data_IF_768897082409
#
_entry.id   IF_768897082409
#
_cell.length_a   1.000
_cell.length_b   1.000
_cell.length_c   1.000
_cell.angle_alpha   90.00
_cell.angle_beta   90.00
_cell.angle_gamma   90.00
#
_symmetry.space_group_name_H-M   'P 1'
#
loop_
_entity.id
_entity.type
_entity.pdbx_description
1 polymer ?
#
# COMPACT_ATOMS: atom_id res chain seq x y z
N UNK A 1 3.17 11.00 -18.07
CA UNK A 1 4.10 10.46 -17.34
C UNK A 1 3.68 10.60 -16.06
N UNK A 2 3.65 9.36 -15.65
CA UNK A 2 3.11 9.02 -14.34
C UNK A 2 3.77 10.28 -13.17
N UNK A 3 3.54 10.35 -12.31
CA UNK A 3 3.92 10.91 -10.86
C UNK A 3 3.69 10.08 -9.81
N UNK A 4 4.80 10.16 -9.03
CA UNK A 4 3.96 8.95 -7.24
C UNK A 4 4.58 10.23 -6.28
N UNK A 5 3.89 10.78 -5.31
CA UNK A 5 4.61 10.72 -4.19
C UNK A 5 4.68 9.75 -3.32
N UNK A 6 6.16 10.09 -2.76
CA UNK A 6 6.41 8.81 -2.20
C UNK A 6 7.34 9.38 -0.25
N UNK A 7 6.92 8.78 0.87
CA UNK A 7 8.19 8.72 1.80
C UNK A 7 8.36 7.64 1.82
N UNK A 8 9.50 7.02 2.36
CA UNK A 8 10.27 6.00 2.85
C UNK A 8 9.65 5.28 3.84
N UNK A 9 9.53 4.21 4.06
CA UNK A 9 8.90 3.51 5.15
C UNK A 9 7.21 3.43 4.65
N UNK A 10 6.64 4.63 4.35
CA UNK A 10 5.24 4.38 3.89
C UNK A 10 4.37 3.30 3.06
N UNK A 11 3.18 3.68 3.22
CA UNK A 11 2.32 2.97 2.22
C UNK A 11 2.67 3.50 0.50
N UNK A 12 3.59 4.30 0.64
CA UNK A 12 3.86 4.56 -1.26
C UNK A 12 4.45 3.58 -1.72
N UNK A 13 5.24 2.88 -0.68
CA UNK A 13 5.99 1.54 -1.12
C UNK A 13 5.59 0.88 -2.04
N UNK A 14 4.25 0.82 -1.84
CA UNK A 14 3.23 -0.48 -2.56
C UNK A 14 3.45 0.00 -3.82
N UNK A 15 2.52 0.89 -4.41
CA UNK A 15 2.49 1.32 -5.93
C UNK A 15 4.03 1.76 -6.49
N UNK A 16 5.05 2.12 -5.73
CA UNK A 16 6.36 1.84 -6.36
C UNK A 16 6.83 0.81 -6.85
N UNK A 17 6.74 -0.35 -5.67
CA UNK A 17 7.39 -1.53 -6.25
C UNK A 17 6.49 -1.95 -7.33
N UNK A 18 5.11 -1.94 -7.61
CA UNK A 18 4.09 -2.20 -8.56
C UNK A 18 5.13 -1.99 -9.98
N UNK A 19 5.22 -0.37 -9.87
CA UNK A 19 5.88 0.16 -11.04
C UNK A 19 7.05 -0.38 -11.26
N UNK A 20 8.09 -0.75 -10.28
CA UNK A 20 9.77 -1.14 -10.75
C UNK A 20 8.55 -3.11 -11.59
N UNK A 21 7.82 -3.88 -11.00
CA UNK A 21 7.35 -5.11 -11.70
C UNK A 21 6.98 -5.04 -12.51
N UNK A 22 6.40 -4.19 -13.04
CA UNK A 22 5.85 -3.37 -14.26
C UNK A 22 7.06 -3.21 -15.21
N UNK A 23 8.39 -3.13 -14.77
CA UNK A 23 9.47 -3.04 -15.59
C UNK A 23 9.61 -1.72 -16.36
N UNK A 24 8.61 -0.55 -15.31
CA UNK A 24 8.49 0.76 -15.69
C UNK A 24 9.61 2.20 -14.99
N UNK A 25 10.12 2.61 -15.97
CA UNK A 25 11.74 2.99 -15.35
C UNK A 25 11.72 4.27 -15.15
N UNK A 26 12.08 4.64 -13.63
CA UNK A 26 12.13 5.82 -13.10
C UNK A 26 12.56 6.85 -14.02
N UNK A 27 11.81 8.17 -14.24
CA UNK A 27 12.74 9.30 -14.54
C UNK A 27 12.85 9.11 -16.01
N UNK A 28 11.54 8.17 -16.79
CA UNK A 28 11.41 7.87 -18.05
C UNK A 28 9.97 7.49 -18.18
N UNK A 29 9.38 6.34 -17.29
CA UNK A 29 8.02 6.41 -17.30
C UNK A 29 7.42 6.93 -16.54
N UNK A 30 7.74 7.40 -14.90
CA UNK A 30 7.70 7.59 -13.84
C UNK A 30 8.45 8.56 -13.13
N UNK A 31 8.10 9.65 -12.51
CA UNK A 31 8.81 10.38 -11.88
C UNK A 31 8.25 9.82 -10.14
N UNK A 32 9.60 10.10 -9.63
CA UNK A 32 9.27 9.67 -8.05
C UNK A 32 9.29 11.01 -7.26
N UNK A 33 8.57 11.92 -6.57
CA UNK A 33 8.63 13.00 -5.38
C UNK A 33 8.67 12.59 -4.19
N UNK A 34 10.35 12.34 -3.74
CA UNK A 34 10.25 12.16 -2.07
C UNK A 34 10.19 13.26 -1.37
N UNK A 35 9.03 12.73 -0.23
CA UNK A 35 8.75 13.47 0.65
C UNK A 35 8.86 13.26 1.82
N UNK A 36 9.81 14.02 3.02
CA UNK A 36 9.85 13.96 3.91
C UNK A 36 8.12 12.79 5.27
N UNK A 37 8.77 12.13 6.15
CA UNK A 37 7.75 11.95 6.64
C UNK A 37 7.11 11.98 8.26
N UNK A 38 6.13 12.42 8.23
CA UNK A 38 4.51 12.62 7.60
C UNK A 38 4.71 13.93 6.66
N UNK A 39 4.31 14.16 5.63
CA UNK A 39 4.56 14.86 4.57
C UNK A 39 3.77 15.92 5.56
N UNK A 40 2.43 15.79 6.18
CA UNK A 40 1.56 16.91 6.89
C UNK A 40 2.45 17.92 7.36
N UNK A 41 3.39 17.39 8.31
CA UNK A 41 3.94 17.77 9.24
C UNK A 41 5.03 18.96 8.72
N UNK A 42 6.33 18.29 7.89
CA UNK A 42 7.42 18.39 7.58
C UNK A 42 7.71 19.43 5.70
N UNK A 43 6.13 19.48 4.98
CA UNK A 43 6.24 19.83 3.69
C UNK A 43 4.56 20.04 3.95
N UNK A 44 4.02 21.31 4.29
CA UNK A 44 3.14 22.13 4.03
C UNK A 44 2.19 22.10 3.32
N UNK A 45 3.26 22.73 2.29
CA UNK A 45 3.12 22.81 0.73
C UNK A 45 2.40 22.11 -0.35
N UNK A 46 2.86 20.56 0.19
CA UNK A 46 2.08 19.15 -0.14
C UNK A 46 0.67 19.58 -0.36
N UNK A 47 0.13 20.10 0.97
CA UNK A 47 -1.30 20.13 1.50
C UNK A 47 -2.43 20.50 -0.01
N UNK A 48 -1.55 21.33 -0.45
CA UNK A 48 -2.16 21.82 -2.07
C UNK A 48 -2.25 20.89 -2.75
N UNK A 49 -1.36 19.25 -3.10
CA UNK A 49 -1.39 18.88 -3.97
C UNK A 49 -2.38 17.43 -3.83
N UNK A 50 -2.25 16.95 -2.09
CA UNK A 50 -2.88 16.19 -1.66
C UNK A 50 -3.27 16.51 -0.04
N UNK A 51 -4.90 17.22 0.16
CA UNK A 51 -5.22 17.46 1.25
C UNK A 51 -5.66 16.91 2.43
N UNK A 52 -5.29 15.37 1.87
CA UNK A 52 -5.01 14.85 3.00
C UNK A 52 -3.76 14.27 3.96
N UNK A 53 -2.48 14.89 3.43
CA UNK A 53 -1.30 15.11 3.93
C UNK A 53 -0.69 13.69 3.85
N UNK A 54 -1.29 12.97 3.63
CA UNK A 54 -0.59 11.43 3.38
C UNK A 54 -0.01 11.03 2.17
N UNK A 55 0.84 9.86 2.07
CA UNK A 55 1.32 9.29 0.98
C UNK A 55 1.24 7.48 0.67
N UNK A 56 0.48 7.56 -0.42
CA UNK A 56 1.04 7.95 -1.68
C UNK A 56 -0.07 8.93 -2.32
N UNK A 57 0.68 10.30 -3.00
CA UNK A 57 -0.20 10.54 -4.05
C UNK A 57 -0.03 10.17 -5.50
N UNK A 58 -1.11 9.94 -6.09
CA UNK A 58 -0.47 9.27 -7.50
C UNK A 58 -1.11 10.31 -8.55
N UNK A 59 -0.77 10.14 -10.11
CA UNK A 59 -1.10 10.94 -10.87
C UNK A 59 -0.70 10.14 -12.02
N UNK A 60 -1.55 9.99 -12.94
CA UNK A 60 -1.30 9.96 -14.35
C UNK A 60 -2.48 10.48 -15.39
N UNK A 61 -2.00 11.76 -15.93
CA UNK A 61 -2.75 12.57 -16.91
C UNK A 61 -3.67 13.45 -15.44
N UNK A 62 -5.15 12.95 -15.77
CA UNK A 62 -6.14 13.57 -15.58
C UNK A 62 -6.38 12.90 -14.23
N UNK A 63 -5.63 11.57 -13.85
CA UNK A 63 -6.27 10.58 -12.56
C UNK A 63 -5.01 10.85 -11.42
N UNK A 64 -6.40 10.80 -10.27
CA UNK A 64 -4.92 11.08 -9.15
C UNK A 64 -5.82 10.15 -8.30
N UNK A 65 -4.74 9.63 -7.49
CA UNK A 65 -5.77 8.39 -6.72
C UNK A 65 -4.79 8.60 -5.05
N UNK A 66 -5.38 8.32 -4.24
CA UNK A 66 -4.37 8.18 -2.90
C UNK A 66 -4.55 6.77 -2.36
N UNK A 67 -5.02 5.87 -2.73
CA UNK A 67 -5.05 5.07 -2.35
C UNK A 67 -4.31 3.35 -2.55
N UNK A 68 -3.07 3.16 -1.75
CA UNK A 68 -1.89 2.06 -2.18
C UNK A 68 -2.30 1.14 -3.03
N UNK A 69 -3.45 0.69 -2.78
CA UNK A 69 -4.08 -0.79 -3.02
C UNK A 69 -4.88 -0.54 -4.36
N UNK A 70 -5.46 0.20 -4.54
CA UNK A 70 -6.45 0.86 -5.46
C UNK A 70 -5.35 1.17 -6.54
N UNK A 71 -4.12 2.30 -6.32
CA UNK A 71 -3.41 2.13 -7.37
C UNK A 71 -2.32 0.91 -8.20
N UNK A 72 -2.16 0.19 -6.80
CA UNK A 72 -1.61 -1.14 -7.55
C UNK A 72 -2.61 -1.43 -8.37
N UNK A 73 -3.79 -2.45 -8.35
CA UNK A 73 -4.84 -2.39 -9.31
C UNK A 73 -5.20 -1.68 -10.28
N UNK A 74 -4.78 -0.30 -10.47
CA UNK A 74 -4.79 0.49 -11.96
C UNK A 74 -3.61 0.46 -12.53
N UNK A 75 -2.50 0.76 -11.93
CA UNK A 75 -1.43 0.17 -12.55
C UNK A 75 -1.16 -1.38 -13.51
N UNK A 76 -1.65 -2.14 -12.81
CA UNK A 76 -1.27 -3.81 -13.53
C UNK A 76 -2.39 -3.92 -14.31
N UNK A 77 -4.25 -3.22 -14.04
CA UNK A 77 -4.94 -3.23 -15.20
C UNK A 77 -4.58 -1.92 -16.77
N UNK A 78 -3.85 -1.07 -16.14
CA UNK A 78 -3.17 0.12 -17.21
C UNK A 78 -2.33 -0.53 -18.05
N UNK A 79 -1.17 -1.46 -17.71
CA UNK A 79 -0.34 -1.64 -18.08
C UNK A 79 -0.26 -3.32 -18.41
N UNK A 80 -1.83 -4.01 -18.80
CA UNK A 80 -1.76 -4.73 -19.20
C UNK A 80 -1.68 -5.14 -20.51
N UNK A 81 -1.01 -6.79 -20.97
CA UNK A 81 -1.25 -7.61 -20.17
C UNK A 81 0.19 -8.30 -19.43
N UNK A 82 -0.16 -8.36 -18.13
CA UNK A 82 0.72 -8.04 -17.05
C UNK A 82 0.96 -9.38 -16.49
N UNK A 83 1.85 -10.12 -16.07
CA UNK A 83 1.55 -11.44 -15.03
C UNK A 83 0.97 -10.98 -13.16
N UNK A 84 1.20 -10.04 -13.03
CA UNK A 84 1.18 -9.68 -11.59
C UNK A 84 -0.96 -9.28 -12.20
N UNK A 85 -1.49 -8.93 -13.39
CA UNK A 85 -3.33 -8.85 -12.89
C UNK A 85 -3.60 -10.41 -13.26
N UNK A 86 -4.96 -10.74 -12.22
CA UNK A 86 -5.36 -11.51 -12.40
C UNK A 86 -7.09 -11.39 -12.86
N UNK A 87 -7.18 -11.41 -13.81
CA UNK A 87 -8.41 -10.82 -14.60
C UNK A 87 -9.88 -12.05 -14.23
N UNK A 88 -10.39 -10.92 -14.58
CA UNK A 88 -11.97 -11.41 -14.27
C UNK A 88 -12.95 -12.60 -14.33
N UNK A 89 -12.27 -12.98 -15.37
CA UNK A 89 -12.46 -14.38 -16.30
C UNK A 89 -11.79 -15.35 -15.37
N UNK A 90 -10.36 -15.05 -14.91
CA UNK A 90 -9.95 -16.20 -14.08
C UNK A 90 -10.44 -16.65 -12.83
N UNK A 91 -9.99 -18.27 -12.58
CA UNK A 91 -10.84 -18.25 -11.23
C UNK A 91 -9.99 -17.87 -10.13
N UNK A 92 -9.35 -17.83 -9.85
CA UNK A 92 -8.40 -16.86 -8.56
C UNK A 92 -8.93 -15.40 -8.60
N UNK A 93 -9.44 -14.63 -9.54
CA UNK A 93 -9.82 -13.48 -9.54
C UNK A 93 -10.32 -12.89 -7.77
N UNK A 94 -11.51 -13.43 -7.52
CA UNK A 94 -12.10 -13.07 -5.97
C UNK A 94 -11.00 -13.28 -5.22
N UNK A 95 -10.43 -14.42 -5.15
CA UNK A 95 -8.95 -14.58 -4.16
C UNK A 95 -7.85 -13.91 -4.63
N UNK A 96 -7.56 -13.07 -5.32
CA UNK A 96 -6.69 -11.82 -5.49
C UNK A 96 -7.26 -10.55 -5.31
N UNK A 97 -8.32 -10.53 -5.48
CA UNK A 97 -9.06 -9.04 -4.82
C UNK A 97 -9.25 -9.32 -3.34
N UNK A 98 -9.19 -10.12 -3.08
CA UNK A 98 -9.54 -10.24 -1.18
C UNK A 98 -7.96 -10.24 -0.56
N UNK A 99 -7.19 -11.01 -1.33
CA UNK A 99 -5.87 -10.71 -0.50
C UNK A 99 -5.17 -9.43 -0.67
N UNK A 100 -5.57 -8.74 -1.90
CA UNK A 100 -5.31 -7.20 -2.04
C UNK A 100 -5.87 -6.24 -0.93
N UNK A 101 -6.93 -6.60 -0.71
CA UNK A 101 -7.65 -5.33 0.23
C UNK A 101 -7.77 -6.35 1.52
N UNK A 102 -7.37 -7.51 1.96
CA UNK A 102 -6.89 -7.46 3.09
C UNK A 102 -5.26 -7.12 3.80
N UNK A 103 -4.78 -7.30 2.70
CA UNK A 103 -3.78 -6.29 3.20
C UNK A 103 -3.42 -4.85 3.35
N UNK A 104 -4.47 -3.84 2.94
CA UNK A 104 -4.88 -2.62 3.24
C UNK A 104 -5.81 -2.71 4.20
N UNK A 105 -6.95 -3.34 4.24
CA UNK A 105 -8.18 -3.04 5.34
C UNK A 105 -7.97 -4.04 6.52
N UNK A 106 -7.32 -5.48 6.39
CA UNK A 106 -7.29 -5.98 7.69
C UNK A 106 -5.97 -6.17 8.73
N UNK A 107 -4.53 -6.28 7.19
CA UNK A 107 -3.68 -6.29 8.15
C UNK A 107 -3.00 -4.42 8.81
N UNK A 108 -3.24 -3.39 7.91
CA UNK A 108 -2.80 -2.24 7.97
C UNK A 108 -3.15 -1.42 9.04
N UNK A 109 -4.74 -1.40 9.13
CA UNK A 109 -5.21 -0.72 10.07
C UNK A 109 -4.94 -1.33 11.45
N UNK A 110 -4.61 -2.34 12.14
CA UNK A 110 -3.84 -2.21 13.55
C UNK A 110 -2.35 -2.05 13.38
N UNK A 111 -1.99 -2.23 12.68
CA UNK A 111 -0.39 -2.09 12.58
C UNK A 111 -0.55 -0.12 12.49
N UNK A 112 -1.39 0.30 11.85
CA UNK A 112 -1.02 1.72 11.71
C UNK A 112 -1.48 2.57 13.33
N UNK A 113 -2.19 1.88 13.96
CA UNK A 113 -2.36 2.40 15.31
C UNK A 113 -1.86 2.21 16.47
N UNK A 114 -0.78 0.72 16.11
CA UNK A 114 0.30 0.01 16.75
C UNK A 114 1.44 1.28 16.87
N UNK A 115 1.71 1.63 15.45
CA UNK A 115 2.63 2.68 15.29
C UNK A 115 2.85 4.18 15.71
N UNK A 116 0.90 4.49 15.62
CA UNK A 116 0.72 5.73 16.26
C UNK A 116 0.97 5.77 17.61
N UNK A 117 0.58 5.00 18.62
CA UNK A 117 0.55 5.29 19.78
C UNK A 117 1.95 4.52 20.72
N UNK A 118 2.59 4.06 19.65
CA UNK A 118 4.10 4.02 20.29
C UNK A 118 4.66 4.39 20.11
N UNK A 119 5.33 5.46 18.54
CA UNK A 119 6.16 6.00 18.23
C UNK A 119 5.73 7.55 17.74
N UNK A 120 4.92 7.80 17.04
CA UNK A 120 4.12 9.00 16.60
C UNK A 120 3.51 9.65 17.09
N UNK A 121 3.19 9.38 18.11
CA UNK A 121 2.22 10.71 19.14
C UNK A 121 3.27 11.11 20.21
N UNK A 122 3.30 12.27 20.48
CA UNK A 122 4.24 12.76 21.81
C UNK A 122 3.92 12.03 23.27
N UNK A 123 4.89 12.30 23.92
CA UNK A 123 4.81 10.87 25.13
C UNK A 123 3.52 10.97 25.74
N UNK A 124 3.18 12.08 26.27
CA UNK A 124 1.81 12.20 26.84
C UNK A 124 0.60 11.71 26.49
N UNK A 125 0.68 11.57 25.27
CA UNK A 125 -0.32 11.04 24.40
C UNK A 125 -0.12 9.68 23.92
N UNK A 126 0.90 9.40 24.24
CA UNK A 126 1.00 7.83 24.10
C UNK A 126 0.47 6.69 24.50
N UNK A 127 -0.46 5.82 23.87
CA UNK A 127 -1.29 4.73 24.44
C UNK A 127 -0.78 3.45 24.72
N UNK A 128 0.10 3.02 25.56
CA UNK A 128 0.47 2.20 25.40
C UNK A 128 -0.44 0.49 25.25
N UNK A 129 -1.10 0.37 26.21
CA UNK A 129 -2.12 -0.46 25.96
C UNK A 129 -3.69 -0.62 24.88
N UNK A 130 -3.51 0.35 23.79
CA UNK A 130 -4.05 0.94 23.09
C UNK A 130 -2.91 -0.59 21.83
N UNK A 131 -1.77 0.45 21.82
CA UNK A 131 -0.51 -0.51 21.24
C UNK A 131 -0.74 -2.03 21.12
N UNK A 132 -0.68 -1.86 22.45
CA UNK A 132 -0.51 -3.68 22.88
C UNK A 132 -1.62 -4.80 22.40
N UNK A 133 -2.88 -3.76 22.16
CA UNK A 133 -3.76 -4.44 21.95
C UNK A 133 -4.39 -4.28 20.22
N UNK A 134 -4.06 -3.61 19.57
CA UNK A 134 -3.93 -3.52 18.26
C UNK A 134 -2.61 -4.65 17.79
N UNK A 135 -1.63 -4.53 18.60
CA UNK A 135 -0.62 -5.81 18.21
C UNK A 135 -1.10 -6.78 18.21
N UNK A 136 -1.70 -7.70 19.52
CA UNK A 136 -2.13 -8.79 19.46
C UNK A 136 -3.28 -9.03 18.72
N UNK A 137 -3.88 -7.86 17.46
CA UNK A 137 -5.16 -7.99 16.69
C UNK A 137 -4.37 -8.25 15.22
N UNK A 138 -3.23 -7.40 15.31
CA UNK A 138 -2.45 -7.52 14.06
C UNK A 138 -1.91 -9.28 13.83
N UNK A 139 -1.17 -9.76 15.01
CA UNK A 139 -0.84 -10.91 14.83
C UNK A 139 -1.68 -11.96 14.98
N UNK A 140 -2.92 -11.90 15.44
CA UNK A 140 -4.11 -12.73 15.30
C UNK A 140 -4.15 -12.80 13.94
N UNK A 141 -4.75 -11.91 12.82
CA UNK A 141 -4.60 -11.77 11.49
C UNK A 141 -4.05 -12.59 10.69
N UNK A 142 -2.87 -12.23 11.07
CA UNK A 142 -1.49 -13.43 10.48
C UNK A 142 -1.67 -14.62 10.37
N UNK A 143 -2.64 -14.91 11.16
CA UNK A 143 -3.14 -16.34 11.33
C UNK A 143 -3.80 -16.93 10.11
N UNK A 144 -4.44 -15.78 9.43
CA UNK A 144 -5.31 -16.36 8.11
C UNK A 144 -4.12 -16.46 6.64
N UNK A 145 -2.72 -15.85 6.92
CA UNK A 145 -2.47 -15.48 5.81
C UNK A 145 -1.43 -17.18 6.57
N UNK A 146 -0.87 -17.32 7.00
CA UNK A 146 -0.51 -18.66 7.33
C UNK A 146 -1.34 -19.57 7.40
N UNK A 147 -2.55 -19.46 7.19
CA UNK A 147 -3.26 -20.73 7.14
C UNK A 147 -3.71 -21.10 5.71
N UNK A 148 -3.34 -20.03 4.72
CA UNK A 148 -3.40 -19.56 3.29
C UNK A 148 -2.19 -20.30 2.48
N UNK A 149 -0.99 -20.48 3.49
CA UNK A 149 0.18 -20.80 2.73
C UNK A 149 0.22 -21.90 2.12
N UNK A 150 0.29 -23.06 3.53
CA UNK A 150 0.64 -24.71 3.29
C UNK A 150 0.12 -25.18 1.80
N UNK A 151 1.71 -25.47 1.41
CA UNK A 151 1.06 -26.74 -0.23
C UNK A 151 0.56 -25.14 -1.16
N UNK A 152 1.28 -24.11 -0.81
CA UNK A 152 1.17 -22.66 -1.93
C UNK A 152 2.48 -22.82 -2.02
N UNK A 153 3.07 -22.12 -3.42
CA UNK A 153 4.04 -21.09 -3.38
C UNK A 153 3.75 -19.40 -3.04
N UNK A 154 2.20 -19.47 -3.98
CA UNK A 154 1.70 -18.02 -3.87
C UNK A 154 0.39 -18.13 -3.13
N UNK A 155 -0.14 -16.99 -2.90
CA UNK A 155 -1.43 -16.89 -1.83
C UNK A 155 -2.60 -17.05 -2.99
N UNK A 156 -2.33 -16.88 -4.48
CA UNK A 156 -3.36 -17.10 -5.55
C UNK A 156 -2.44 -17.31 -6.40
N UNK A 157 -3.76 -17.96 -7.86
CA UNK A 157 -2.93 -17.56 -9.11
C UNK A 157 -1.89 -18.55 -9.36
N UNK A 158 -1.11 -19.30 -8.57
CA UNK A 158 0.30 -20.45 -8.71
C UNK A 158 1.40 -19.34 -9.17
N UNK A 159 1.42 -18.22 -9.19
CA UNK A 159 1.90 -16.97 -9.94
C UNK A 159 2.32 -15.79 -9.04
N UNK A 160 3.56 -14.95 -8.90
CA UNK A 160 3.98 -13.43 -8.03
C UNK A 160 2.73 -12.31 -9.09
N UNK A 161 1.66 -11.91 -8.17
CA UNK A 161 0.83 -11.09 -8.62
C UNK A 161 0.38 -10.02 -7.84
#
# INVERSE_FOLDING_TARGET
MITLYHSVSARSFRPLWTLEELGLRHGIDYELRMLPFPPRVHCREYLAINPLGTVPAFFDGDVRMTESAAICQYLVSRHAPSPLEVKPDEPAYGAWLNWLYFGEATLTFPQTLVLRYRHMEPEERRLPQAAEDYQKWFLARLRAVDAALPGCEYLCADRFT
#
